data_IF_948282333371
#
_entry.id   IF_948282333371
#
_cell.length_a   1.000
_cell.length_b   1.000
_cell.length_c   1.000
_cell.angle_alpha   90.00
_cell.angle_beta   90.00
_cell.angle_gamma   90.00
#
_symmetry.space_group_name_H-M   'P 1'
#
loop_
_entity.id
_entity.type
_entity.pdbx_description
1 polymer ?
#
# COMPACT_ATOMS: atom_id res chain seq x y z
N UNK A 1 -12.08 -17.63 5.10
CA UNK A 1 -12.02 -16.76 3.95
C UNK A 1 -12.82 -16.95 2.49
N UNK A 2 -13.14 -15.50 1.83
CA UNK A 2 -14.36 -15.56 1.26
C UNK A 2 -13.60 -15.10 -0.41
N UNK A 3 -13.89 -16.05 -1.79
CA UNK A 3 -13.87 -16.30 -2.67
C UNK A 3 -14.86 -15.83 -3.35
N UNK A 4 -14.66 -14.71 -4.68
CA UNK A 4 -16.06 -15.03 -5.30
C UNK A 4 -15.57 -15.45 -6.62
N UNK A 5 -16.65 -16.35 -6.98
CA UNK A 5 -16.89 -16.93 -8.25
C UNK A 5 -18.01 -16.35 -9.33
N UNK A 6 -17.22 -16.14 -10.47
CA UNK A 6 -17.92 -15.40 -11.75
C UNK A 6 -17.88 -16.52 -12.79
N UNK A 7 -19.27 -17.00 -13.29
CA UNK A 7 -19.51 -18.26 -14.42
C UNK A 7 -20.93 -17.49 -14.69
N UNK A 8 -20.88 -17.37 -16.12
CA UNK A 8 -22.21 -17.48 -16.44
C UNK A 8 -22.95 -18.82 -16.89
N UNK A 9 -22.78 -19.99 -16.96
CA UNK A 9 -23.60 -21.36 -16.44
C UNK A 9 -23.67 -21.79 -15.53
N UNK A 10 -24.92 -21.71 -15.17
CA UNK A 10 -25.89 -22.09 -13.93
C UNK A 10 -25.32 -23.40 -13.30
N UNK A 11 -25.07 -24.61 -14.14
CA UNK A 11 -24.93 -25.56 -13.69
C UNK A 11 -23.79 -25.57 -13.07
N UNK A 12 -22.16 -25.33 -13.93
CA UNK A 12 -21.29 -24.91 -13.55
C UNK A 12 -20.64 -24.07 -12.46
N UNK A 13 -21.94 -22.85 -11.94
CA UNK A 13 -21.65 -21.85 -10.99
C UNK A 13 -22.08 -22.82 -9.75
N UNK A 14 -22.98 -23.24 -9.84
CA UNK A 14 -23.77 -24.27 -8.71
C UNK A 14 -22.44 -25.22 -8.15
N UNK A 15 -22.07 -26.23 -9.07
CA UNK A 15 -21.22 -26.46 -9.09
C UNK A 15 -20.00 -26.28 -7.73
N UNK A 16 -19.14 -25.10 -8.21
CA UNK A 16 -18.34 -24.81 -7.86
C UNK A 16 -18.57 -24.10 -6.48
N UNK A 17 -19.92 -23.55 -6.12
CA UNK A 17 -20.43 -22.65 -5.64
C UNK A 17 -20.64 -23.91 -4.62
N UNK A 18 -21.04 -25.16 -4.29
CA UNK A 18 -21.16 -26.00 -3.27
C UNK A 18 -19.36 -27.05 -3.01
N UNK A 19 -18.96 -26.54 -3.71
CA UNK A 19 -17.27 -27.32 -3.97
C UNK A 19 -16.62 -26.56 -3.25
N UNK A 20 -16.54 -25.33 -2.94
CA UNK A 20 -15.94 -24.28 -2.01
C UNK A 20 -16.86 -24.07 -1.04
N UNK A 21 -17.82 -23.67 -0.82
CA UNK A 21 -18.66 -24.33 0.62
C UNK A 21 -18.68 -25.29 1.34
N UNK A 22 -18.22 -26.74 0.85
CA UNK A 22 -17.71 -27.90 1.41
C UNK A 22 -16.51 -27.84 1.77
N UNK A 23 -15.65 -27.10 1.20
CA UNK A 23 -14.39 -26.93 1.66
C UNK A 23 -14.30 -25.52 3.00
N UNK A 24 -15.25 -25.11 3.63
CA UNK A 24 -15.56 -24.25 4.40
C UNK A 24 -15.21 -22.96 3.87
N UNK A 25 -15.10 -22.21 2.57
CA UNK A 25 -15.03 -21.34 1.96
C UNK A 25 -16.15 -20.10 2.03
N UNK A 26 -16.43 -18.92 2.50
CA UNK A 26 -17.75 -18.13 2.01
C UNK A 26 -17.26 -17.22 0.31
N UNK A 27 -18.90 -17.53 -0.21
CA UNK A 27 -18.83 -17.90 -1.43
C UNK A 27 -19.48 -16.48 -2.23
N UNK A 28 -18.94 -15.94 -2.66
CA UNK A 28 -19.78 -14.62 -3.35
C UNK A 28 -19.72 -14.69 -4.86
N UNK A 29 -21.18 -14.79 -5.65
CA UNK A 29 -21.41 -15.48 -6.61
C UNK A 29 -22.21 -14.30 -7.72
N UNK A 30 -21.51 -14.18 -8.89
CA UNK A 30 -21.44 -13.42 -9.91
C UNK A 30 -21.97 -13.97 -10.70
N UNK A 31 -22.91 -13.95 -11.89
CA UNK A 31 -23.47 -14.07 -13.09
C UNK A 31 -22.90 -13.84 -13.74
N UNK A 32 -22.22 -12.69 -14.33
CA UNK A 32 -21.86 -12.11 -15.71
C UNK A 32 -20.07 -11.19 -15.05
N UNK A 33 -19.29 -11.01 -16.19
CA UNK A 33 -18.63 -9.97 -15.99
C UNK A 33 -18.51 -8.65 -15.36
N UNK A 34 -19.61 -8.11 -15.66
CA UNK A 34 -20.21 -6.49 -14.84
C UNK A 34 -20.13 -6.51 -13.15
N UNK A 35 -20.76 -7.69 -12.69
CA UNK A 35 -21.41 -8.02 -11.80
C UNK A 35 -19.84 -8.27 -10.69
N UNK A 36 -18.71 -9.01 -11.66
CA UNK A 36 -18.26 -9.75 -10.63
C UNK A 36 -16.67 -8.14 -10.60
N UNK A 37 -16.61 -7.75 -11.56
CA UNK A 37 -15.83 -6.69 -11.58
C UNK A 37 -16.70 -5.58 -10.68
N UNK A 38 -17.82 -5.01 -10.59
CA UNK A 38 -18.60 -4.62 -9.28
C UNK A 38 -18.00 -5.05 -7.92
N UNK A 39 -18.08 -6.17 -7.71
CA UNK A 39 -18.00 -6.83 -6.53
C UNK A 39 -16.51 -6.94 -6.24
N UNK A 40 -15.38 -6.82 -7.49
CA UNK A 40 -14.24 -6.34 -7.08
C UNK A 40 -13.66 -5.05 -6.60
N UNK A 41 -14.43 -3.74 -7.16
CA UNK A 41 -14.63 -2.59 -6.29
C UNK A 41 -14.44 -2.56 -5.48
N UNK A 42 -15.20 -2.81 -4.26
CA UNK A 42 -16.26 -3.19 -2.77
C UNK A 42 -14.54 -3.11 -1.69
N UNK A 43 -15.18 -1.97 -0.83
CA UNK A 43 -14.33 -2.21 0.11
C UNK A 43 -13.74 -3.45 0.76
N UNK A 44 -14.43 -4.13 0.89
CA UNK A 44 -14.97 -5.54 1.37
C UNK A 44 -14.23 -6.53 0.54
N UNK A 45 -14.12 -6.62 -0.38
CA UNK A 45 -14.06 -7.47 -1.61
C UNK A 45 -13.29 -8.96 -1.52
N UNK A 46 -13.89 -10.10 -1.73
CA UNK A 46 -13.25 -10.93 -1.87
C UNK A 46 -11.60 -11.11 -2.07
N UNK A 47 -10.67 -11.96 -1.53
CA UNK A 47 -9.50 -11.89 -2.20
C UNK A 47 -8.77 -12.46 -2.92
N UNK A 48 -9.61 -13.62 -3.48
CA UNK A 48 -9.45 -14.54 -4.10
C UNK A 48 -10.76 -14.11 -5.40
N UNK A 49 -10.87 -14.75 -6.79
CA UNK A 49 -11.29 -14.48 -7.55
C UNK A 49 -11.33 -15.62 -8.46
N UNK A 50 -12.53 -16.80 -8.70
CA UNK A 50 -12.15 -17.42 -9.53
C UNK A 50 -13.26 -17.13 -11.14
N UNK A 51 -12.63 -17.05 -11.85
CA UNK A 51 -13.33 -15.95 -13.02
C UNK A 51 -13.60 -16.73 -14.29
N UNK A 52 -14.88 -17.01 -15.10
CA UNK A 52 -14.57 -17.94 -16.28
C UNK A 52 -14.09 -17.02 -17.57
N UNK A 53 -13.59 -17.59 -18.26
CA UNK A 53 -12.72 -16.63 -19.11
C UNK A 53 -14.08 -15.71 -20.12
N UNK A 54 -14.83 -16.43 -20.73
CA UNK A 54 -16.33 -16.22 -21.40
C UNK A 54 -17.54 -15.65 -20.85
N UNK A 55 -17.90 -14.35 -20.46
CA UNK A 55 -18.75 -14.34 -19.31
C UNK A 55 -19.17 -12.84 -20.57
N UNK A 56 -20.66 -12.57 -20.09
CA UNK A 56 -21.40 -11.60 -20.72
C UNK A 56 -21.17 -10.28 -20.21
N UNK A 57 -20.76 -9.07 -20.84
CA UNK A 57 -20.32 -7.83 -20.15
C UNK A 57 -19.36 -7.71 -20.44
N UNK A 58 -18.27 -8.43 -19.32
CA UNK A 58 -16.73 -8.17 -19.23
C UNK A 58 -15.85 -9.89 -19.54
N UNK A 59 -15.28 -9.82 -20.43
CA UNK A 59 -14.80 -11.23 -19.87
C UNK A 59 -13.39 -11.24 -18.51
N UNK A 60 -12.74 -12.54 -18.69
CA UNK A 60 -12.14 -12.77 -17.53
C UNK A 60 -10.71 -11.70 -17.61
N UNK A 61 -10.14 -12.38 -18.65
CA UNK A 61 -8.76 -11.21 -18.92
C UNK A 61 -8.92 -10.06 -19.07
N UNK A 62 -10.14 -9.33 -19.43
CA UNK A 62 -10.63 -7.82 -18.97
C UNK A 62 -10.87 -7.64 -17.26
N UNK A 63 -11.64 -8.51 -16.92
CA UNK A 63 -11.35 -8.21 -15.27
C UNK A 63 -10.24 -7.86 -15.14
N UNK A 64 -9.09 -8.70 -15.41
CA UNK A 64 -7.66 -8.94 -14.81
C UNK A 64 -7.01 -7.81 -14.99
N UNK A 65 -6.93 -7.18 -16.31
CA UNK A 65 -6.63 -6.26 -16.53
C UNK A 65 -7.09 -5.31 -15.67
N UNK A 66 -7.83 -5.08 -15.73
CA UNK A 66 -9.11 -3.86 -15.04
C UNK A 66 -8.57 -3.59 -13.78
N UNK A 67 -8.57 -4.96 -12.70
CA UNK A 67 -7.68 -4.73 -11.21
C UNK A 67 -6.20 -4.74 -11.25
N UNK A 68 -5.83 -4.76 -12.17
CA UNK A 68 -4.07 -4.73 -11.91
C UNK A 68 -3.45 -3.23 -12.82
N UNK A 69 -4.57 -2.42 -13.71
CA UNK A 69 -5.09 -1.00 -13.68
C UNK A 69 -5.08 -0.21 -12.70
N UNK A 70 -6.13 -0.56 -11.76
CA UNK A 70 -6.86 0.01 -10.62
C UNK A 70 -5.49 0.63 -9.46
N UNK A 71 -4.68 -0.02 -9.75
CA UNK A 71 -3.42 0.27 -8.35
C UNK A 71 -4.33 0.69 -6.98
N UNK A 72 -5.06 -0.29 -6.98
CA UNK A 72 -5.67 -0.74 -5.43
C UNK A 72 -4.02 -0.92 -4.70
N UNK A 73 -4.21 -0.83 -3.42
CA UNK A 73 -3.07 -1.54 -2.75
C UNK A 73 -3.04 -3.05 -1.66
N UNK A 74 -4.00 -3.34 -2.47
CA UNK A 74 -4.73 -4.24 -1.73
C UNK A 74 -5.73 -5.41 -3.32
N UNK A 75 -4.40 -6.60 -3.72
CA UNK A 75 -4.89 -6.67 -5.19
C UNK A 75 -5.52 -8.81 -4.95
N UNK A 76 -6.63 -8.84 -5.72
CA UNK A 76 -7.29 -10.02 -5.21
C UNK A 76 -6.06 -10.85 -6.26
N UNK A 77 -6.32 -12.53 -5.54
CA UNK A 77 -5.58 -13.43 -6.10
C UNK A 77 -6.61 -13.67 -7.62
N UNK A 78 -6.11 -13.91 -8.94
CA UNK A 78 -7.27 -13.98 -9.91
C UNK A 78 -6.97 -15.13 -10.70
N UNK A 79 -7.87 -16.45 -10.67
CA UNK A 79 -7.87 -16.96 -10.97
C UNK A 79 -8.87 -17.53 -12.57
N UNK A 80 -8.20 -18.22 -14.04
CA UNK A 80 -8.76 -17.74 -14.87
C UNK A 80 -9.62 -19.26 -15.12
N UNK A 81 -11.09 -19.82 -15.12
CA UNK A 81 -11.62 -20.50 -15.49
C UNK A 81 -11.40 -21.04 -17.29
N UNK A 82 -11.13 -21.57 -17.90
CA UNK A 82 -10.73 -22.08 -19.69
C UNK A 82 -11.26 -23.23 -20.21
N UNK A 83 -12.03 -23.13 -21.18
CA UNK A 83 -12.47 -24.30 -22.04
C UNK A 83 -10.94 -24.20 -22.76
N UNK A 84 -10.39 -23.16 -22.99
CA UNK A 84 -8.93 -23.22 -23.82
C UNK A 84 -7.97 -23.88 -23.22
N UNK A 85 -7.71 -25.24 -24.79
CA UNK A 85 -6.04 -25.72 -24.46
C UNK A 85 -4.94 -25.59 -24.80
N UNK A 86 -5.20 -24.68 -25.70
CA UNK A 86 -3.80 -24.13 -26.20
C UNK A 86 -2.79 -22.91 -24.84
N UNK A 87 -1.38 -23.29 -25.42
CA UNK A 87 -0.52 -22.69 -25.16
C UNK A 87 -0.82 -20.91 -24.84
N UNK A 88 -1.03 -20.67 -26.12
CA UNK A 88 -0.94 -19.07 -26.62
C UNK A 88 -2.38 -18.15 -25.25
N UNK A 89 -3.56 -18.76 -25.46
CA UNK A 89 -4.44 -18.29 -24.62
C UNK A 89 -4.12 -18.65 -23.31
N UNK A 90 -3.64 -19.45 -22.74
CA UNK A 90 -2.48 -19.44 -21.19
C UNK A 90 -1.73 -18.20 -21.26
N UNK A 91 -1.02 -18.24 -22.01
CA UNK A 91 -0.17 -16.74 -21.68
C UNK A 91 -0.88 -15.38 -21.73
N UNK A 92 -1.73 -15.50 -22.96
CA UNK A 92 -2.88 -13.70 -22.74
C UNK A 92 -3.48 -14.40 -21.77
N UNK A 93 -4.18 -14.90 -20.79
CA UNK A 93 -4.72 -14.95 -19.77
C UNK A 93 -3.64 -14.30 -18.65
N UNK A 94 -2.45 -15.11 -18.40
CA UNK A 94 -1.06 -14.65 -17.69
C UNK A 94 -1.14 -13.45 -17.80
N UNK A 95 -0.56 -12.78 -19.05
CA UNK A 95 0.23 -11.51 -19.64
C UNK A 95 -1.41 -10.58 -18.82
N UNK A 96 -2.63 -10.90 -19.06
CA UNK A 96 -3.96 -9.49 -18.75
C UNK A 96 -3.84 -9.57 -17.25
N UNK A 97 -2.83 -10.41 -16.45
CA UNK A 97 -2.56 -10.12 -15.03
C UNK A 97 -3.79 -11.02 -14.09
N UNK A 98 -3.56 -12.27 -14.57
CA UNK A 98 -4.28 -13.49 -13.75
C UNK A 98 -2.97 -14.10 -13.22
N UNK A 99 -2.89 -14.73 -11.75
CA UNK A 99 -2.37 -15.39 -11.13
C UNK A 99 -2.18 -16.60 -11.36
N UNK A 100 -3.08 -17.60 -12.05
CA UNK A 100 -3.41 -18.45 -12.01
C UNK A 100 -4.69 -18.97 -13.07
N UNK A 101 -4.86 -19.92 -14.09
CA UNK A 101 -5.45 -20.81 -14.73
C UNK A 101 -5.85 -22.17 -14.51
N UNK A 102 -7.27 -22.70 -14.40
CA UNK A 102 -7.52 -23.93 -14.57
C UNK A 102 -8.01 -24.27 -16.14
N UNK A 103 -8.32 -25.05 -16.56
CA UNK A 103 -8.86 -26.05 -17.43
C UNK A 103 -10.59 -26.60 -17.12
N UNK A 104 -11.58 -26.11 -18.05
CA UNK A 104 -12.57 -26.59 -17.96
C UNK A 104 -12.67 -28.11 -18.62
N UNK A 105 -13.32 -29.46 -18.32
CA UNK A 105 -14.27 -29.52 -17.02
C UNK A 105 -13.13 -29.31 -15.68
N UNK A 106 -13.38 -28.54 -14.76
CA UNK A 106 -12.56 -28.28 -13.83
C UNK A 106 -12.20 -29.54 -12.62
N UNK A 107 -11.02 -30.13 -12.57
CA UNK A 107 -11.06 -31.04 -11.87
C UNK A 107 -10.98 -30.71 -10.20
N UNK A 108 -11.74 -31.79 -9.18
CA UNK A 108 -11.68 -30.70 -8.05
C UNK A 108 -10.61 -30.78 -7.14
N UNK A 109 -9.20 -31.91 -7.18
CA UNK A 109 -8.18 -31.64 -6.54
C UNK A 109 -7.72 -31.04 -7.24
N UNK A 110 -7.51 -30.80 -8.87
CA UNK A 110 -7.11 -29.66 -9.00
C UNK A 110 -7.11 -28.01 -8.65
N UNK A 111 -8.07 -28.03 -8.14
CA UNK A 111 -8.89 -26.60 -7.99
C UNK A 111 -8.82 -26.94 -6.36
N UNK A 112 -8.95 -27.83 -5.54
CA UNK A 112 -8.41 -27.66 -4.07
C UNK A 112 -6.65 -27.44 -3.93
N UNK A 113 -6.17 -27.73 -4.41
CA UNK A 113 -4.53 -27.72 -4.70
C UNK A 113 -4.14 -26.36 -5.16
N UNK A 114 -4.36 -25.54 -6.11
CA UNK A 114 -4.27 -24.14 -6.43
C UNK A 114 -5.16 -23.16 -5.57
N UNK A 115 -6.10 -23.84 -4.92
CA UNK A 115 -6.81 -22.75 -4.14
C UNK A 115 -6.09 -22.38 -3.23
N UNK A 116 -5.20 -23.69 -2.62
CA UNK A 116 -4.47 -23.83 -1.42
C UNK A 116 -3.27 -22.88 -1.72
N UNK A 117 -2.81 -22.77 -2.08
CA UNK A 117 -1.43 -22.03 -3.43
C UNK A 117 -2.29 -20.63 -2.94
N UNK A 118 -3.47 -19.96 -3.34
CA UNK A 118 -3.73 -18.85 -3.60
C UNK A 118 -3.86 -18.13 -2.15
N UNK A 119 -4.90 -19.07 -1.10
CA UNK A 119 -4.80 -18.75 0.30
C UNK A 119 -3.64 -18.31 0.83
N UNK A 120 -2.51 -18.90 0.33
CA UNK A 120 -1.13 -19.19 1.15
C UNK A 120 -0.75 -17.56 0.73
N UNK A 121 -0.39 -17.19 -0.69
CA UNK A 121 0.02 -15.89 -1.08
C UNK A 121 -0.97 -14.90 -0.78
N UNK A 122 -2.27 -14.69 -0.32
CA UNK A 122 -2.95 -14.09 0.34
C UNK A 122 -2.53 -13.70 1.55
N UNK A 123 -2.74 -14.82 1.92
CA UNK A 123 -2.18 -14.69 3.68
C UNK A 123 -0.80 -13.91 3.95
N UNK A 124 -0.17 -14.24 3.14
CA UNK A 124 1.73 -13.87 3.09
C UNK A 124 1.24 -12.24 2.85
N UNK A 125 0.41 -11.68 1.58
CA UNK A 125 0.59 -10.86 1.20
C UNK A 125 0.00 -9.77 2.55
N UNK A 126 -1.07 -10.24 3.12
CA UNK A 126 -1.89 -9.72 4.57
C UNK A 126 -0.89 -9.80 5.39
N UNK A 127 -0.20 -10.69 5.76
CA UNK A 127 1.23 -10.49 6.69
C UNK A 127 2.04 -9.29 6.22
N UNK A 128 2.75 -9.23 5.17
CA UNK A 128 3.16 -8.28 4.95
C UNK A 128 2.79 -6.95 5.29
N UNK A 129 1.84 -6.56 4.74
CA UNK A 129 1.32 -5.37 4.60
C UNK A 129 0.67 -5.07 5.92
N UNK A 130 0.42 -5.90 6.82
CA UNK A 130 0.19 -5.77 8.46
C UNK A 130 1.62 -5.60 9.24
N UNK A 131 2.65 -6.04 8.71
CA UNK A 131 4.22 -5.91 9.17
C UNK A 131 4.77 -4.18 8.55
N UNK A 132 4.61 -4.05 7.33
CA UNK A 132 4.52 -2.56 6.79
C UNK A 132 4.00 -1.69 8.32
N UNK A 133 2.74 -2.02 8.10
CA UNK A 133 2.05 -0.85 9.14
C UNK A 133 2.58 -0.63 10.44
N UNK A 134 3.04 -1.89 11.05
CA UNK A 134 3.66 -1.87 12.61
C UNK A 134 4.86 -1.36 12.60
N UNK A 135 6.00 -1.32 11.02
CA UNK A 135 7.00 -0.79 10.86
C UNK A 135 7.00 0.96 11.04
N UNK A 136 6.05 1.09 9.54
CA UNK A 136 5.78 2.71 9.65
C UNK A 136 4.93 3.41 11.07
N UNK A 137 4.40 3.07 11.80
CA UNK A 137 4.04 3.15 13.32
C UNK A 137 5.16 3.34 14.47
N UNK A 138 6.20 2.51 14.32
CA UNK A 138 7.40 2.45 15.41
C UNK A 138 7.96 3.81 14.55
N UNK A 139 8.62 3.90 13.35
CA UNK A 139 8.97 4.75 13.16
C UNK A 139 8.58 6.33 13.42
N UNK A 140 6.66 6.06 13.30
CA UNK A 140 6.52 7.64 13.54
C UNK A 140 6.73 8.25 14.91
N UNK A 141 6.27 6.62 16.11
CA UNK A 141 6.83 6.95 17.52
C UNK A 141 8.29 7.42 17.61
N UNK A 142 9.28 6.79 16.81
CA UNK A 142 10.41 7.24 17.13
C UNK A 142 11.10 8.91 16.67
N UNK A 143 10.08 9.09 15.47
CA UNK A 143 10.62 10.94 15.09
C UNK A 143 9.86 11.43 16.14
N UNK A 144 8.75 11.29 16.84
CA UNK A 144 7.55 11.95 17.55
C UNK A 144 8.89 12.25 18.75
N UNK A 145 9.57 11.09 19.26
CA UNK A 145 10.62 11.30 20.22
C UNK A 145 11.79 11.87 20.16
N UNK A 146 11.95 11.86 18.74
CA UNK A 146 13.57 12.82 18.95
C UNK A 146 12.94 14.03 18.06
N UNK A 147 11.74 14.74 18.36
CA UNK A 147 11.43 16.02 18.33
C UNK A 147 11.65 16.94 19.08
N UNK A 148 11.76 16.03 20.61
CA UNK A 148 12.05 16.75 22.07
C UNK A 148 13.36 17.12 22.11
N UNK A 149 14.09 18.04 21.64
CA UNK A 149 15.78 18.76 21.81
C UNK A 149 15.83 19.43 23.66
N UNK A 150 16.36 18.53 24.93
CA UNK A 150 16.24 19.16 25.82
C UNK A 150 17.20 20.27 25.92
N UNK A 151 16.81 21.73 25.63
CA UNK A 151 17.58 22.58 25.77
C UNK A 151 17.30 23.48 27.15
N UNK A 152 18.69 23.99 27.38
CA UNK A 152 18.60 24.92 28.95
C UNK A 152 18.06 26.32 28.76
N UNK A 153 16.91 26.04 29.60
CA UNK A 153 15.95 27.18 30.02
C UNK A 153 16.83 28.49 30.21
N UNK A 154 18.02 28.93 30.47
CA UNK A 154 18.83 29.84 30.61
C UNK A 154 19.86 30.35 29.20
N UNK A 155 20.91 29.12 28.68
CA UNK A 155 22.10 29.86 28.32
C UNK A 155 21.56 29.35 26.82
N UNK A 156 20.41 28.44 26.75
CA UNK A 156 19.44 27.37 25.12
C UNK A 156 20.59 26.72 24.22
N UNK A 157 21.67 26.18 25.09
CA UNK A 157 22.11 25.11 24.87
C UNK A 157 21.64 23.65 24.43
N UNK A 158 22.07 22.97 23.89
CA UNK A 158 20.88 21.48 23.85
C UNK A 158 22.18 20.62 24.16
N UNK A 159 21.01 19.53 25.47
CA UNK A 159 21.75 18.72 25.74
C UNK A 159 21.87 17.38 24.92
N UNK A 160 23.26 17.20 24.09
CA UNK A 160 23.06 15.49 23.93
C UNK A 160 23.18 14.46 24.42
N UNK A 161 23.38 12.95 23.61
CA UNK A 161 22.85 12.04 23.98
C UNK A 161 24.10 11.39 25.06
N UNK A 162 25.36 12.20 24.95
CA UNK A 162 26.13 11.82 25.88
C UNK A 162 26.39 12.72 27.43
N UNK A 163 24.97 13.69 27.34
CA UNK A 163 25.28 14.75 28.59
C UNK A 163 26.10 15.75 28.58
N UNK A 164 26.56 15.92 27.09
CA UNK A 164 27.08 17.54 27.00
C UNK A 164 26.60 18.75 26.61
N UNK A 165 26.30 19.60 27.01
CA UNK A 165 25.97 20.74 26.15
C UNK A 165 26.08 21.55 25.37
N UNK A 166 26.15 21.35 24.24
CA UNK A 166 26.60 22.03 22.85
C UNK A 166 25.91 23.46 22.33
N UNK A 167 26.17 24.27 22.03
CA UNK A 167 25.55 25.32 20.68
C UNK A 167 24.26 24.55 19.85
N UNK A 168 23.40 25.25 19.80
CA UNK A 168 22.09 24.86 18.95
C UNK A 168 22.95 24.83 17.42
N UNK A 169 23.69 26.05 17.15
CA UNK A 169 24.42 25.71 15.82
C UNK A 169 25.04 24.64 15.63
N UNK A 170 25.89 24.14 16.73
CA UNK A 170 26.98 22.99 16.78
C UNK A 170 26.03 21.64 15.99
N UNK A 171 25.32 21.63 17.02
CA UNK A 171 24.18 20.50 17.18
C UNK A 171 23.86 20.23 16.29
N UNK A 172 23.47 21.29 15.23
CA UNK A 172 22.36 21.45 13.95
C UNK A 172 23.36 20.71 13.17
N UNK A 173 24.32 21.41 13.09
CA UNK A 173 25.30 20.91 12.06
C UNK A 173 25.52 20.11 11.77
N UNK A 174 25.61 19.37 12.88
CA UNK A 174 26.31 18.24 13.50
C UNK A 174 25.33 16.76 13.09
N UNK A 175 23.85 16.99 13.25
CA UNK A 175 23.03 16.11 12.97
C UNK A 175 21.94 16.31 11.38
N UNK A 176 22.25 17.58 11.24
CA UNK A 176 21.77 17.94 9.65
C UNK A 176 22.79 18.17 8.48
N UNK A 177 22.23 18.53 7.59
CA UNK A 177 23.34 18.88 6.26
C UNK A 177 22.56 20.22 5.76
N UNK A 178 22.83 21.14 7.29
CA UNK A 178 22.96 22.27 7.07
C UNK A 178 24.15 23.42 7.52
N UNK A 179 24.08 24.61 6.67
CA UNK A 179 24.93 25.84 6.98
C UNK A 179 24.51 26.61 7.07
N UNK A 180 24.87 27.27 8.78
CA UNK A 180 24.41 28.55 9.45
C UNK A 180 25.26 29.78 8.84
N UNK A 181 24.18 30.86 8.08
CA UNK A 181 25.21 32.13 7.81
C UNK A 181 24.70 33.33 8.89
N UNK A 182 25.66 33.91 9.46
CA UNK A 182 25.55 34.70 10.74
C UNK A 182 25.31 36.22 9.68
N UNK A 183 24.53 36.37 10.87
CA UNK A 183 23.67 37.62 10.81
C UNK A 183 23.54 38.43 11.70
N UNK A 184 22.93 39.96 11.84
CA UNK A 184 22.16 40.58 13.01
C UNK A 184 20.84 41.05 12.80
N UNK A 185 20.13 40.64 13.53
CA UNK A 185 18.38 41.40 13.34
C UNK A 185 18.32 42.60 13.12
N UNK A 186 17.33 42.95 12.98
CA UNK A 186 17.40 44.44 12.90
C UNK A 186 17.07 45.21 15.00
N UNK A 187 16.22 43.92 15.32
CA UNK A 187 16.16 44.19 17.19
C UNK A 187 18.04 44.20 17.37
N UNK A 188 18.31 43.48 17.41
CA UNK A 188 19.64 43.12 18.03
C UNK A 188 20.71 44.31 17.42
N UNK A 189 20.53 44.89 15.51
CA UNK A 189 21.26 45.71 15.68
C UNK A 189 20.86 47.18 16.13
N UNK A 190 19.67 47.61 16.71
CA UNK A 190 19.21 48.80 17.35
C UNK A 190 20.29 48.98 18.84
N UNK A 191 19.79 47.49 20.01
CA UNK A 191 20.89 47.42 20.88
C UNK A 191 22.42 47.35 20.58
N UNK A 192 22.70 46.85 19.66
CA UNK A 192 24.51 46.77 19.77
C UNK A 192 24.73 48.52 19.37
N UNK A 193 23.67 49.14 18.46
CA UNK A 193 24.06 50.90 17.85
C UNK A 193 24.30 51.22 19.26
N UNK A 194 22.86 51.37 19.99
CA UNK A 194 22.85 52.19 21.34
C UNK A 194 23.82 51.86 22.89
N UNK A 195 24.52 50.68 22.71
CA UNK A 195 25.06 50.27 23.53
C UNK A 195 26.90 50.80 22.67
N UNK A 196 26.94 51.12 22.13
CA UNK A 196 28.53 51.42 21.01
C UNK A 196 28.07 53.07 21.00
N UNK A 197 27.23 53.68 21.05
CA UNK A 197 27.17 54.97 21.24
C UNK A 197 26.52 55.47 19.74
N UNK A 198 26.55 54.44 18.14
CA UNK A 198 26.51 54.75 17.29
C UNK A 198 24.62 54.95 16.58
N UNK A 199 25.18 55.76 16.18
CA UNK A 199 23.41 56.49 15.35
C UNK A 199 22.99 55.98 14.34
N UNK A 200 22.21 54.60 14.37
CA UNK A 200 21.11 53.97 12.61
C UNK A 200 21.88 54.51 11.85
N UNK A 201 22.02 54.06 10.33
CA UNK A 201 22.21 54.94 9.40
C UNK A 201 20.63 55.50 8.95
N UNK A 202 20.52 56.34 8.56
CA UNK A 202 19.04 56.79 8.32
C UNK A 202 18.46 55.61 7.08
N UNK A 203 17.50 55.67 6.99
CA UNK A 203 16.43 54.50 6.30
C UNK A 203 16.34 54.70 4.96
N UNK A 204 16.97 54.11 4.29
CA UNK A 204 17.07 54.64 2.74
C UNK A 204 15.84 53.88 2.08
N UNK A 205 14.84 55.56 1.98
CA UNK A 205 13.45 55.11 1.65
C UNK A 205 13.24 54.43 -0.25
N UNK A 206 12.84 53.08 -0.26
CA UNK A 206 12.31 52.79 -1.34
C UNK A 206 10.79 51.89 -1.36
#
# INVERSE_FOLDING_TARGET
MRILIAEDEPVSRRLLQKTLEQWGYEVVICEDGTSAWTALQEPDAPNIAVLDWMMPGMDGPEICRGVRESGAQRQPYLMLLTSRTRMQDVVAGLKAGADDYLTKPVDREELEARLSVAARVVQLQQRLADRVAELEEAISRVRQLQGLLPICAYCKRIRDDQNYWNQVESYIAEHLDVRFSHGICPSCLETVLKEEGVQPPAAASE
#
